data_IF_865119165452
#
_entry.id   IF_865119165452
#
_cell.length_a   1.000
_cell.length_b   1.000
_cell.length_c   1.000
_cell.angle_alpha   90.00
_cell.angle_beta   90.00
_cell.angle_gamma   90.00
#
_symmetry.space_group_name_H-M   'P 1'
#
loop_
_entity.id
_entity.type
_entity.pdbx_description
1 polymer ?
#
# COMPACT_ATOMS: atom_id res chain seq x y z
N UNK A 1 -29.65 -2.66 4.47
CA UNK A 1 -29.08 -1.84 3.55
C UNK A 1 -29.63 -2.13 1.88
N UNK A 2 -30.23 -1.42 1.53
CA UNK A 2 -31.26 -1.08 0.15
C UNK A 2 -30.26 -1.46 -0.47
N UNK A 3 -30.77 -2.04 -2.01
CA UNK A 3 -30.03 -2.37 -3.32
C UNK A 3 -29.30 -1.11 -4.41
N UNK A 4 -29.97 -0.02 -3.41
CA UNK A 4 -28.80 1.99 -3.77
C UNK A 4 -27.54 1.80 -3.18
N UNK A 5 -27.17 1.13 -2.61
CA UNK A 5 -25.42 1.84 -1.80
C UNK A 5 -24.80 0.76 -2.03
N UNK A 6 -24.64 0.24 -2.99
CA UNK A 6 -23.49 -0.63 -3.58
C UNK A 6 -22.67 -0.06 -4.33
N UNK A 7 -21.29 -0.41 -4.31
CA UNK A 7 -20.56 0.28 -4.94
C UNK A 7 -20.36 -0.77 -6.10
N UNK A 8 -20.28 -0.05 -7.63
CA UNK A 8 -20.17 -0.46 -9.06
C UNK A 8 -18.60 -0.39 -9.17
N UNK A 9 -18.26 -1.85 -9.17
CA UNK A 9 -16.80 -1.92 -10.01
C UNK A 9 -16.74 -2.38 -11.63
N UNK A 10 -16.02 -1.31 -12.17
CA UNK A 10 -15.87 -2.17 -13.72
C UNK A 10 -15.04 -3.33 -13.38
N UNK A 11 -15.35 -4.52 -14.47
CA UNK A 11 -14.54 -5.46 -14.33
C UNK A 11 -14.16 -5.58 -15.42
N UNK A 12 -12.82 -4.76 -15.67
CA UNK A 12 -11.97 -4.29 -16.92
C UNK A 12 -10.87 -5.47 -17.18
N UNK A 13 -11.26 -6.43 -18.23
CA UNK A 13 -10.24 -7.83 -18.26
C UNK A 13 -10.31 -8.29 -19.28
N UNK A 14 -9.34 -9.53 -19.87
CA UNK A 14 -9.20 -9.92 -21.18
C UNK A 14 -10.09 -11.26 -21.58
N UNK A 15 -11.67 -11.15 -20.85
CA UNK A 15 -12.64 -11.98 -21.22
C UNK A 15 -13.86 -11.41 -20.01
N UNK A 16 -15.23 -12.31 -20.18
CA UNK A 16 -16.37 -12.18 -19.51
C UNK A 16 -15.91 -12.79 -17.85
N UNK A 17 -15.43 -13.90 -18.17
CA UNK A 17 -15.36 -14.56 -16.87
C UNK A 17 -14.04 -15.45 -17.13
N UNK A 18 -13.22 -14.94 -15.58
CA UNK A 18 -12.17 -16.07 -15.39
C UNK A 18 -11.98 -17.25 -14.47
N UNK A 19 -11.87 -18.29 -15.40
CA UNK A 19 -12.55 -19.63 -15.25
C UNK A 19 -11.18 -19.91 -14.00
N UNK A 20 -12.05 -20.15 -12.83
CA UNK A 20 -11.19 -20.64 -11.76
C UNK A 20 -10.96 -19.41 -10.62
N UNK A 21 -11.04 -18.51 -11.20
CA UNK A 21 -11.03 -17.02 -10.13
C UNK A 21 -12.22 -16.42 -10.45
N UNK A 22 -13.22 -16.08 -10.65
CA UNK A 22 -14.54 -15.52 -10.87
C UNK A 22 -15.04 -15.90 -9.60
N UNK A 23 -14.91 -16.70 -9.05
CA UNK A 23 -16.13 -17.49 -7.49
C UNK A 23 -15.25 -15.84 -6.67
N UNK A 24 -13.70 -16.08 -6.27
CA UNK A 24 -13.18 -15.45 -5.65
C UNK A 24 -13.54 -13.87 -5.59
N UNK A 25 -13.52 -13.60 -6.98
CA UNK A 25 -13.97 -12.34 -7.34
C UNK A 25 -15.24 -11.70 -7.11
N UNK A 26 -15.98 -12.46 -7.22
CA UNK A 26 -17.52 -12.40 -7.23
C UNK A 26 -17.98 -12.51 -5.12
N UNK A 27 -16.91 -13.27 -4.49
CA UNK A 27 -16.96 -13.51 -2.98
C UNK A 27 -16.50 -12.05 -2.21
N UNK A 28 -14.97 -11.52 -3.02
CA UNK A 28 -14.51 -10.10 -2.08
C UNK A 28 -14.85 -9.13 -2.81
N UNK A 29 -15.65 -9.28 -3.77
CA UNK A 29 -17.09 -7.75 -4.01
C UNK A 29 -17.99 -7.92 -2.91
N UNK A 30 -18.70 -9.33 -2.74
CA UNK A 30 -20.07 -9.38 -2.03
C UNK A 30 -19.89 -8.95 -0.56
N UNK A 31 -18.42 -9.19 0.04
CA UNK A 31 -17.59 -9.16 1.58
C UNK A 31 -18.07 -7.54 1.52
N UNK A 32 -17.79 -6.56 0.81
CA UNK A 32 -17.50 -5.40 0.75
C UNK A 32 -18.67 -4.64 0.39
N UNK A 33 -19.91 -5.24 0.10
CA UNK A 33 -21.56 -4.42 -0.39
C UNK A 33 -20.76 -4.29 -1.22
N UNK A 34 -20.08 -4.78 -2.66
CA UNK A 34 -19.84 -4.36 -4.19
C UNK A 34 -20.17 -4.92 -4.96
N UNK A 35 -20.65 -4.18 -6.33
CA UNK A 35 -21.45 -4.87 -7.42
C UNK A 35 -20.24 -5.37 -8.61
N UNK A 36 -19.50 -6.37 -9.17
CA UNK A 36 -18.87 -6.00 -10.46
C UNK A 36 -19.89 -6.10 -11.40
N UNK A 37 -19.57 -4.76 -12.02
CA UNK A 37 -20.18 -4.38 -13.67
C UNK A 37 -19.01 -5.11 -14.72
N UNK A 38 -19.69 -5.78 -15.86
CA UNK A 38 -19.03 -5.81 -16.86
C UNK A 38 -19.46 -4.59 -18.01
N UNK A 39 -18.32 -3.71 -18.81
CA UNK A 39 -18.65 -2.16 -19.20
C UNK A 39 -19.18 -3.27 -20.67
N UNK A 40 -20.41 -2.59 -21.52
CA UNK A 40 -21.02 -2.54 -22.39
C UNK A 40 -20.07 -2.03 -23.04
N UNK A 41 -20.09 -2.30 -23.97
CA UNK A 41 -19.18 -1.44 -25.45
C UNK A 41 -19.88 -1.71 -26.70
N UNK A 42 -19.06 -1.27 -28.36
CA UNK A 42 -19.90 -1.10 -29.38
C UNK A 42 -18.76 -1.83 -30.08
N UNK A 43 -19.43 -3.42 -30.54
CA UNK A 43 -18.06 -4.27 -31.46
C UNK A 43 -17.88 -3.51 -32.36
N UNK A 44 -17.99 -2.79 -33.52
CA UNK A 44 -17.95 -1.54 -33.97
C UNK A 44 -16.50 -1.34 -33.71
N UNK A 45 -15.99 -0.77 -32.35
CA UNK A 45 -14.85 -0.34 -32.17
C UNK A 45 -13.74 -1.16 -31.98
N UNK A 46 -13.72 -2.42 -31.83
CA UNK A 46 -13.07 -3.54 -32.01
C UNK A 46 -12.09 -3.23 -32.72
N UNK A 47 -12.28 -2.36 -34.09
CA UNK A 47 -11.13 -2.60 -35.26
C UNK A 47 -10.28 -1.57 -35.10
N UNK A 48 -10.75 -0.58 -34.57
CA UNK A 48 -9.65 0.62 -34.46
C UNK A 48 -9.35 1.09 -32.93
N UNK A 49 -9.72 0.51 -31.80
CA UNK A 49 -9.32 0.45 -30.49
C UNK A 49 -7.81 0.37 -30.31
N UNK A 50 -6.68 -0.44 -31.31
CA UNK A 50 -5.48 -0.76 -31.37
C UNK A 50 -4.55 0.56 -31.43
N UNK A 51 -5.09 1.55 -32.51
CA UNK A 51 -5.09 2.93 -33.13
C UNK A 51 -5.66 4.07 -31.88
N UNK A 52 -6.20 4.03 -31.51
CA UNK A 52 -6.92 5.16 -30.70
C UNK A 52 -5.73 4.57 -29.44
N UNK A 53 -5.13 3.77 -28.69
CA UNK A 53 -4.86 3.15 -27.42
C UNK A 53 -3.09 3.17 -28.44
N UNK A 54 -2.79 3.94 -29.51
CA UNK A 54 -1.51 3.37 -29.79
C UNK A 54 -0.71 1.85 -29.60
N UNK A 55 -1.27 1.14 -29.38
CA UNK A 55 -0.89 -0.44 -28.91
C UNK A 55 -1.96 -1.44 -30.27
N UNK A 56 -1.34 -1.99 -30.78
CA UNK A 56 -1.84 -3.13 -31.76
C UNK A 56 -1.67 -4.61 -30.99
N UNK A 57 -2.42 -5.69 -30.57
CA UNK A 57 -2.76 -6.57 -30.08
C UNK A 57 -2.83 -7.93 -30.82
N UNK A 58 -2.63 -8.70 -31.18
CA UNK A 58 -2.83 -10.04 -31.49
C UNK A 58 -4.38 -10.81 -31.29
N UNK A 59 -4.77 -10.51 -29.60
CA UNK A 59 -5.84 -11.21 -28.88
C UNK A 59 -6.75 -10.43 -29.07
N UNK A 60 -7.64 -11.40 -29.60
CA UNK A 60 -9.35 -10.57 -29.59
C UNK A 60 -9.50 -10.03 -28.24
N UNK A 61 -9.42 -10.84 -27.64
CA UNK A 61 -9.41 -10.61 -26.01
C UNK A 61 -8.97 -9.42 -25.01
N UNK A 62 -7.46 -8.84 -25.51
CA UNK A 62 -6.82 -8.13 -25.33
C UNK A 62 -7.48 -6.33 -25.76
N UNK A 63 -7.79 -6.65 -27.23
CA UNK A 63 -9.06 -5.39 -28.26
C UNK A 63 -10.22 -5.05 -26.87
N UNK A 64 -11.00 -6.41 -26.98
CA UNK A 64 -12.13 -6.35 -25.79
C UNK A 64 -11.53 -5.68 -24.64
N UNK A 65 -10.85 -5.67 -23.86
CA UNK A 65 -10.28 -5.09 -22.96
C UNK A 65 -9.95 -3.88 -22.77
N UNK A 66 -9.69 -3.08 -23.92
CA UNK A 66 -9.11 -2.02 -24.85
C UNK A 66 -11.10 -1.38 -24.95
N UNK A 67 -11.06 -2.03 -25.61
CA UNK A 67 -12.92 -1.24 -25.34
C UNK A 67 -14.16 -0.76 -24.33
N UNK A 68 -13.49 -2.47 -23.72
CA UNK A 68 -14.28 -1.74 -22.58
C UNK A 68 -13.56 -0.68 -21.23
N UNK A 69 -11.92 -0.66 -21.34
CA UNK A 69 -11.56 0.60 -20.40
C UNK A 69 -12.07 1.92 -21.50
N UNK A 70 -12.37 2.01 -22.54
CA UNK A 70 -13.17 3.05 -23.44
C UNK A 70 -14.45 3.59 -22.99
N UNK A 71 -15.21 2.28 -22.84
CA UNK A 71 -16.81 2.84 -22.51
C UNK A 71 -16.81 3.16 -21.40
N UNK A 72 -15.68 2.79 -19.98
CA UNK A 72 -15.83 3.23 -18.90
C UNK A 72 -15.66 4.45 -19.44
N UNK A 73 -14.37 5.21 -19.53
CA UNK A 73 -14.16 6.59 -19.97
C UNK A 73 -15.19 7.05 -20.66
N UNK A 74 -15.64 7.11 -21.46
CA UNK A 74 -16.86 7.55 -21.88
C UNK A 74 -18.20 7.99 -21.30
N UNK A 75 -17.81 7.23 -19.85
CA UNK A 75 -18.86 7.30 -19.33
C UNK A 75 -20.11 6.53 -19.46
N UNK A 76 -20.09 5.16 -20.76
CA UNK A 76 -21.01 4.71 -21.34
C UNK A 76 -21.51 3.76 -19.77
N UNK A 77 -20.48 3.39 -18.98
CA UNK A 77 -20.73 2.18 -17.77
C UNK A 77 -20.92 3.03 -16.58
N UNK A 78 -21.88 2.87 -16.27
CA UNK A 78 -21.80 4.19 -14.48
C UNK A 78 -21.44 3.06 -13.38
N UNK A 79 -20.35 3.42 -12.93
CA UNK A 79 -19.40 2.55 -11.86
C UNK A 79 -18.86 3.42 -11.11
N UNK A 80 -18.44 3.16 -10.20
CA UNK A 80 -17.78 4.04 -9.02
C UNK A 80 -16.33 3.73 -8.92
N UNK A 81 -15.57 2.64 -9.54
CA UNK A 81 -14.17 2.48 -9.53
C UNK A 81 -14.14 1.63 -10.62
N UNK A 82 -12.47 1.47 -10.56
CA UNK A 82 -12.48 0.16 -12.03
C UNK A 82 -11.34 -0.82 -11.19
N UNK A 83 -11.76 -1.94 -11.49
CA UNK A 83 -10.09 -3.41 -11.63
C UNK A 83 -10.03 -3.89 -12.49
N UNK A 84 -8.80 -3.68 -13.17
CA UNK A 84 -8.36 -4.04 -14.15
C UNK A 84 -7.78 -5.23 -14.07
N UNK A 85 -8.00 -6.42 -14.84
CA UNK A 85 -6.88 -7.89 -14.56
C UNK A 85 -6.66 -8.46 -15.48
N UNK A 86 -5.78 -8.97 -15.77
CA UNK A 86 -5.45 -10.38 -16.42
C UNK A 86 -4.44 -11.52 -16.25
N UNK A 87 -4.63 -12.40 -16.94
CA UNK A 87 -3.71 -13.50 -16.42
C UNK A 87 -2.09 -13.31 -16.44
N UNK A 88 -1.08 -13.82 -15.33
CA UNK A 88 0.03 -13.62 -15.36
C UNK A 88 0.92 -14.29 -16.23
N UNK A 89 0.39 -15.03 -16.85
CA UNK A 89 1.27 -15.87 -17.96
C UNK A 89 1.33 -15.40 -19.04
N UNK A 90 0.21 -14.23 -19.78
CA UNK A 90 0.31 -13.92 -20.68
C UNK A 90 1.07 -12.06 -20.97
N UNK A 91 2.74 -12.31 -21.25
CA UNK A 91 3.41 -10.39 -21.51
C UNK A 91 2.63 -9.83 -22.03
N UNK A 92 1.79 -9.86 -23.41
CA UNK A 92 1.83 -8.96 -24.14
C UNK A 92 -0.16 -8.69 -23.23
N UNK A 93 -0.33 -9.32 -22.40
CA UNK A 93 -1.67 -9.04 -21.31
C UNK A 93 -0.88 -7.83 -20.30
N UNK A 94 0.14 -7.80 -20.09
CA UNK A 94 0.76 -7.23 -18.90
C UNK A 94 0.72 -5.80 -19.41
N UNK A 95 1.24 -5.51 -20.80
CA UNK A 95 1.72 -4.62 -21.33
C UNK A 95 0.07 -3.98 -21.47
N UNK A 96 -0.69 -4.32 -21.79
CA UNK A 96 -2.24 -4.11 -22.47
C UNK A 96 -3.16 -3.36 -20.84
N UNK A 97 -2.47 -4.07 -20.04
CA UNK A 97 -2.67 -4.02 -18.40
C UNK A 97 -2.59 -2.85 -18.00
N UNK A 98 -1.12 -2.35 -18.31
CA UNK A 98 -0.59 -1.46 -18.13
C UNK A 98 -1.17 -0.15 -18.70
N UNK A 99 -1.69 -0.05 -19.85
CA UNK A 99 -1.67 0.94 -21.01
C UNK A 99 -3.45 1.13 -20.76
N UNK A 100 -4.06 0.13 -20.41
CA UNK A 100 -5.60 0.44 -19.85
C UNK A 100 -6.03 0.79 -19.33
N UNK A 101 -5.00 0.40 -17.55
CA UNK A 101 -4.64 1.12 -16.40
C UNK A 101 -4.68 2.86 -16.27
N UNK A 102 -3.29 3.31 -17.13
CA UNK A 102 -2.83 4.46 -17.09
C UNK A 102 -4.12 5.30 -17.92
N UNK A 103 -4.77 4.97 -18.92
CA UNK A 103 -5.81 5.22 -19.66
C UNK A 103 -7.05 5.74 -18.74
N UNK A 104 -7.33 5.18 -18.07
CA UNK A 104 -8.70 4.81 -17.29
C UNK A 104 -8.31 6.40 -15.61
N UNK A 105 -6.70 5.67 -15.60
CA UNK A 105 -6.74 6.71 -14.22
C UNK A 105 -6.47 7.98 -15.02
N UNK A 106 -5.75 8.61 -16.54
CA UNK A 106 -5.29 9.86 -16.38
C UNK A 106 -7.19 10.32 -17.31
N UNK A 107 -7.93 9.76 -18.05
CA UNK A 107 -9.18 10.28 -18.58
C UNK A 107 -10.37 9.96 -17.72
N UNK A 108 -10.85 9.21 -16.52
CA UNK A 108 -12.14 9.54 -15.78
C UNK A 108 -11.97 9.94 -14.27
N UNK A 109 -10.99 10.00 -13.43
CA UNK A 109 -11.81 10.42 -12.39
C UNK A 109 -11.76 9.19 -11.03
N UNK A 110 -11.57 8.14 -11.86
CA UNK A 110 -12.30 6.78 -10.84
C UNK A 110 -10.55 6.15 -10.47
N UNK A 111 -11.14 5.98 -9.28
CA UNK A 111 -10.42 5.09 -8.67
C UNK A 111 -9.82 3.91 -9.63
N UNK A 112 -8.43 3.25 -10.06
CA UNK A 112 -8.19 2.06 -10.53
C UNK A 112 -7.27 1.48 -10.03
N UNK A 113 -7.69 -0.23 -9.65
CA UNK A 113 -6.94 -1.15 -9.47
C UNK A 113 -6.62 -1.76 -10.55
N UNK A 114 -4.96 -2.35 -10.64
CA UNK A 114 -4.66 -3.52 -11.49
C UNK A 114 -4.21 -4.80 -10.66
N UNK A 115 -4.44 -6.14 -11.56
CA UNK A 115 -4.21 -6.96 -10.92
C UNK A 115 -3.87 -8.44 -11.71
N UNK A 116 -2.61 -9.04 -11.86
CA UNK A 116 -1.94 -10.19 -12.32
C UNK A 116 -2.70 -11.48 -11.49
N UNK A 117 -3.76 -12.24 -12.20
CA UNK A 117 -4.31 -13.20 -11.34
C UNK A 117 -2.77 -14.22 -11.40
N UNK A 118 -2.49 -14.77 -10.30
CA UNK A 118 -2.07 -16.35 -10.37
C UNK A 118 -2.67 -17.01 -10.38
N UNK A 119 -1.94 -18.65 -10.15
CA UNK A 119 -3.11 -19.90 -10.13
C UNK A 119 -3.03 -20.22 -9.11
N UNK A 120 -3.40 -19.43 -7.78
CA UNK A 120 -3.98 -20.00 -6.61
C UNK A 120 -4.25 -18.40 -5.67
N UNK A 121 -5.17 -17.42 -6.73
CA UNK A 121 -5.68 -16.17 -6.18
C UNK A 121 -7.05 -16.90 -5.53
N UNK A 122 -7.34 -16.26 -4.36
CA UNK A 122 -8.43 -16.33 -3.46
C UNK A 122 -9.06 -15.13 -2.63
N UNK A 123 -10.05 -14.87 -2.28
CA UNK A 123 -11.04 -13.65 -2.09
C UNK A 123 -10.22 -12.91 -1.17
N UNK A 124 -9.45 -13.73 0.00
CA UNK A 124 -8.71 -12.75 0.83
C UNK A 124 -7.64 -12.06 0.47
N UNK A 125 -6.75 -12.24 -0.58
CA UNK A 125 -6.13 -11.46 -1.32
C UNK A 125 -6.66 -10.36 -2.62
N UNK A 126 -7.40 -10.96 -2.63
CA UNK A 126 -8.07 -9.52 -3.21
C UNK A 126 -8.58 -8.61 -2.40
N UNK A 127 -9.67 -9.01 -1.16
CA UNK A 127 -10.25 -8.19 -0.12
C UNK A 127 -9.50 -7.23 -0.34
N UNK A 128 -8.66 -6.71 0.37
CA UNK A 128 -7.42 -5.42 1.22
C UNK A 128 -7.92 -4.22 -0.94
N UNK A 129 -7.66 -5.46 -1.58
CA UNK A 129 -7.59 -4.03 -2.96
C UNK A 129 -8.67 -3.76 -3.30
N UNK A 130 -9.68 -4.73 -2.94
CA UNK A 130 -11.24 -4.05 -3.58
C UNK A 130 -11.73 -2.90 -2.13
N UNK A 131 -11.48 -3.40 -1.09
CA UNK A 131 -11.82 -2.42 -0.08
C UNK A 131 -11.10 -1.50 -0.30
N UNK A 132 -9.91 -0.94 -0.56
CA UNK A 132 -9.59 0.74 -0.56
C UNK A 132 -10.00 0.52 -1.65
N UNK A 133 -10.77 -0.02 -2.89
CA UNK A 133 -11.19 0.89 -4.05
C UNK A 133 -12.29 1.59 -3.96
N UNK A 134 -13.14 0.47 -2.49
CA UNK A 134 -14.19 0.78 -2.19
C UNK A 134 -14.42 1.91 -1.77
N UNK A 135 -13.30 2.08 -0.49
CA UNK A 135 -13.35 2.94 0.31
C UNK A 135 -13.34 4.44 -0.66
N UNK A 136 -11.79 4.69 -1.57
CA UNK A 136 -11.57 5.42 -2.26
C UNK A 136 -12.87 6.57 -3.20
N UNK A 137 -13.80 5.57 -3.55
CA UNK A 137 -15.19 5.60 -4.22
C UNK A 137 -16.07 6.11 -3.15
N UNK A 138 -16.15 5.58 -1.81
CA UNK A 138 -17.23 6.29 -1.02
C UNK A 138 -16.53 7.28 0.00
N UNK A 139 -15.39 7.19 0.02
CA UNK A 139 -15.23 8.27 1.21
C UNK A 139 -14.34 9.21 0.74
N UNK A 140 -14.12 9.94 -0.61
CA UNK A 140 -13.14 11.06 -1.05
C UNK A 140 -13.48 11.94 0.05
N UNK A 141 -14.61 12.57 0.37
CA UNK A 141 -14.89 13.66 1.60
C UNK A 141 -14.10 13.29 2.89
N UNK A 142 -13.67 12.12 3.44
CA UNK A 142 -12.93 12.07 4.68
C UNK A 142 -11.24 11.83 4.21
N UNK A 143 -11.03 11.12 2.95
CA UNK A 143 -10.18 11.45 2.43
C UNK A 143 -9.22 12.71 2.04
N UNK A 144 -10.18 13.36 1.93
CA UNK A 144 -10.10 15.22 1.42
C UNK A 144 -9.24 15.71 2.54
N UNK A 145 -9.89 15.51 3.96
CA UNK A 145 -9.22 16.68 5.42
C UNK A 145 -7.77 16.00 5.31
N UNK A 146 -7.65 17.91 5.50
CA UNK A 146 -6.35 17.80 5.70
C UNK A 146 -5.62 18.09 7.09
N UNK A 147 -6.79 17.92 7.92
CA UNK A 147 -6.17 18.65 9.62
C UNK A 147 -7.12 17.84 10.31
N UNK A 148 -6.31 17.51 11.32
CA UNK A 148 -7.21 16.63 12.75
C UNK A 148 -7.72 17.19 13.36
N UNK A 149 -8.57 17.52 13.60
CA UNK A 149 -9.24 18.03 14.83
C UNK A 149 -9.86 17.19 15.99
N UNK A 150 -9.98 17.95 17.40
CA UNK A 150 -10.04 17.46 18.57
C UNK A 150 -8.94 16.50 19.20
N UNK A 151 -9.78 15.73 20.05
CA UNK A 151 -8.83 14.66 21.00
C UNK A 151 -8.99 13.40 19.97
N UNK A 152 -8.35 13.33 19.15
CA UNK A 152 -8.56 11.24 18.99
C UNK A 152 -7.40 10.57 18.80
N UNK A 153 -7.59 8.76 18.85
CA UNK A 153 -6.13 8.29 18.48
C UNK A 153 -6.47 7.31 17.27
N UNK A 154 -5.17 6.98 17.11
CA UNK A 154 -5.39 6.17 16.23
C UNK A 154 -4.29 4.71 16.32
N UNK A 155 -4.82 3.71 15.59
CA UNK A 155 -4.14 2.05 16.46
C UNK A 155 -4.16 1.19 15.11
N UNK A 156 -2.95 0.96 14.93
CA UNK A 156 -2.55 0.37 13.47
C UNK A 156 -1.98 -0.87 13.96
N UNK A 157 -2.50 -2.03 13.68
CA UNK A 157 -2.33 -3.50 14.02
C UNK A 157 -1.26 -4.02 13.44
N UNK A 158 -0.36 -3.44 12.83
CA UNK A 158 0.28 -4.27 11.58
C UNK A 158 0.87 -5.99 12.24
N UNK A 159 1.44 -6.00 11.23
CA UNK A 159 2.20 -7.79 10.89
C UNK A 159 3.26 -7.98 12.25
N UNK A 160 3.87 -7.12 12.55
CA UNK A 160 5.28 -7.37 13.18
C UNK A 160 5.20 -6.86 14.40
N UNK A 161 4.38 -4.96 14.43
CA UNK A 161 4.47 -4.62 15.71
C UNK A 161 2.84 -3.52 15.50
N UNK A 162 2.47 -3.47 16.72
CA UNK A 162 1.46 -2.12 16.60
C UNK A 162 1.85 -1.24 17.55
N UNK A 163 1.05 0.44 16.54
CA UNK A 163 1.51 1.34 16.81
C UNK A 163 -0.02 2.14 17.47
N UNK A 164 0.28 2.79 18.16
CA UNK A 164 -0.87 4.14 18.86
C UNK A 164 -0.78 5.42 18.46
N UNK A 165 -1.10 6.46 18.49
CA UNK A 165 -0.93 7.59 18.52
C UNK A 165 -2.51 8.31 18.73
N UNK A 166 -2.07 9.71 19.93
CA UNK A 166 -3.05 10.24 20.12
C UNK A 166 -2.63 11.63 19.70
N UNK A 167 -3.92 12.02 18.99
CA UNK A 167 -3.11 13.61 18.51
C UNK A 167 -4.56 14.42 18.96
N UNK A 168 -3.86 16.11 19.11
CA UNK A 168 -4.87 17.19 19.49
C UNK A 168 -4.59 18.31 18.72
N UNK A 169 -5.75 18.40 17.92
CA UNK A 169 -5.52 19.72 16.86
C UNK A 169 -4.45 19.75 15.75
N UNK A 170 -4.54 18.80 14.95
CA UNK A 170 -2.51 18.46 14.20
C UNK A 170 -1.54 18.07 14.63
N UNK A 171 -1.70 18.14 16.26
CA UNK A 171 -0.49 17.90 17.57
C UNK A 171 -0.22 16.05 17.71
N UNK A 172 0.48 15.49 17.73
CA UNK A 172 1.12 14.46 18.14
C UNK A 172 1.32 15.01 19.67
N UNK A 173 0.39 14.29 20.20
CA UNK A 173 0.82 14.28 21.72
C UNK A 173 1.33 12.99 22.78
N UNK A 174 1.05 12.05 22.51
CA UNK A 174 1.56 10.55 22.65
C UNK A 174 1.26 9.51 21.72
N UNK A 175 2.48 8.74 22.12
CA UNK A 175 2.93 7.70 21.17
C UNK A 175 2.94 6.82 21.80
N UNK A 176 2.28 5.19 21.19
CA UNK A 176 3.28 3.98 21.95
C UNK A 176 3.15 3.12 20.21
N UNK A 177 4.17 2.19 20.65
CA UNK A 177 5.06 1.40 19.63
C UNK A 177 5.73 0.09 19.96
N UNK A 178 4.79 -1.07 19.93
CA UNK A 178 5.51 -2.46 20.57
C UNK A 178 5.68 -3.27 19.40
N UNK A 179 5.91 -4.33 19.76
CA UNK A 179 5.99 -5.93 18.83
C UNK A 179 4.89 -6.25 18.53
N UNK A 180 3.51 -6.80 17.54
CA UNK A 180 2.81 -7.66 17.66
C UNK A 180 2.85 -9.05 17.96
N UNK A 181 2.72 -9.34 18.78
CA UNK A 181 2.51 -10.68 19.70
C UNK A 181 1.14 -11.28 20.08
N UNK A 182 0.76 -11.03 20.49
CA UNK A 182 -1.35 -11.16 20.31
C UNK A 182 -1.79 -9.83 20.42
N UNK A 183 -2.57 -9.57 19.41
CA UNK A 183 -2.96 -9.09 19.11
C UNK A 183 -3.65 -7.44 20.14
N UNK A 184 -4.90 -7.79 20.64
CA UNK A 184 -5.71 -7.58 21.73
C UNK A 184 -4.59 -6.62 22.63
N UNK A 185 -3.98 -7.72 23.43
CA UNK A 185 -2.70 -7.05 24.68
C UNK A 185 -1.72 -6.09 23.68
N UNK A 186 -1.29 -6.22 22.42
CA UNK A 186 -0.69 -5.40 22.38
C UNK A 186 -1.05 -3.90 22.05
N UNK A 187 -1.93 -4.00 20.81
CA UNK A 187 -2.94 -2.43 21.41
C UNK A 187 -3.24 -2.32 22.45
N UNK A 188 -4.14 -2.66 23.43
CA UNK A 188 -4.02 -1.84 24.62
C UNK A 188 -2.26 -0.98 24.94
N UNK A 189 -1.45 -2.29 24.91
CA UNK A 189 -0.37 -1.70 25.88
C UNK A 189 0.28 -0.18 24.67
N UNK A 190 -0.25 -0.66 23.96
CA UNK A 190 0.31 0.58 22.44
C UNK A 190 -0.60 1.75 23.16
N UNK A 191 -1.59 1.44 22.66
CA UNK A 191 -2.77 3.09 23.20
C UNK A 191 -2.54 3.23 24.52
N UNK A 192 -2.24 2.52 25.98
CA UNK A 192 -2.11 2.85 27.19
C UNK A 192 -0.31 4.04 26.85
N UNK A 193 0.58 3.61 26.58
CA UNK A 193 1.50 4.06 25.87
C UNK A 193 1.30 5.40 25.44
N UNK A 194 0.72 5.54 24.25
CA UNK A 194 0.08 6.70 23.81
C UNK A 194 -0.82 7.73 24.72
N UNK A 195 -1.54 7.36 25.33
CA UNK A 195 -2.38 7.53 26.54
C UNK A 195 -1.54 8.40 27.66
N UNK A 196 -0.60 7.90 28.70
CA UNK A 196 0.19 7.65 29.30
C UNK A 196 1.48 9.12 29.29
N UNK A 197 1.79 9.19 28.00
CA UNK A 197 2.33 10.06 26.99
C UNK A 197 1.81 11.52 26.84
N UNK A 198 0.99 11.32 26.50
CA UNK A 198 -0.47 12.54 26.32
C UNK A 198 -1.06 13.20 27.76
N UNK A 199 -0.73 12.64 28.33
CA UNK A 199 -1.50 12.56 29.92
C UNK A 199 -3.20 12.96 29.91
N UNK A 200 -3.91 12.22 29.40
CA UNK A 200 -5.07 11.92 28.55
C UNK A 200 -5.65 10.55 28.91
N UNK A 201 -7.28 9.99 29.41
CA UNK A 201 -7.58 8.81 29.91
C UNK A 201 -8.41 8.38 28.31
N UNK A 202 -9.03 7.34 27.93
CA UNK A 202 -9.18 7.09 27.32
C UNK A 202 -10.45 7.23 26.90
N UNK A 203 -11.29 7.20 28.06
CA UNK A 203 -12.51 8.65 28.52
C UNK A 203 -12.98 9.50 27.88
N UNK A 204 -11.38 10.11 27.43
CA UNK A 204 -11.55 11.84 27.28
C UNK A 204 -11.32 11.64 25.67
N UNK A 205 -10.95 10.27 24.90
CA UNK A 205 -10.91 10.40 23.19
C UNK A 205 -12.30 10.60 22.69
N UNK A 206 -12.64 11.53 21.61
CA UNK A 206 -13.85 11.93 21.29
C UNK A 206 -13.66 11.01 20.08
N UNK A 207 -13.19 10.25 19.29
CA UNK A 207 -13.13 9.34 18.33
C UNK A 207 -11.73 8.38 18.46
N UNK A 208 -12.04 7.26 17.91
CA UNK A 208 -10.82 6.17 17.95
C UNK A 208 -11.08 5.46 16.42
N UNK A 209 -9.99 5.34 15.11
CA UNK A 209 -9.60 5.13 14.31
C UNK A 209 -8.31 3.56 14.34
N UNK A 210 -8.50 2.88 13.61
CA UNK A 210 -8.40 1.75 13.52
C UNK A 210 -7.67 0.92 12.16
N UNK A 211 -6.65 0.63 12.02
CA UNK A 211 -5.95 -0.05 10.86
C UNK A 211 -5.08 -0.97 11.06
N UNK A 212 -4.79 -1.28 9.66
CA UNK A 212 -3.62 -2.64 9.63
C UNK A 212 -4.76 -3.64 9.53
N UNK A 213 -3.38 -5.10 9.87
CA UNK A 213 -3.91 -6.41 9.42
C UNK A 213 -4.86 -6.97 10.85
N UNK A 214 -4.60 -6.16 12.10
CA UNK A 214 -5.75 -6.42 13.05
C UNK A 214 -6.76 -5.51 13.16
N UNK A 215 -6.83 -4.53 12.45
CA UNK A 215 -8.17 -3.78 12.55
C UNK A 215 -9.41 -4.22 12.99
N UNK A 216 -10.13 -4.72 12.54
CA UNK A 216 -11.58 -5.45 12.79
C UNK A 216 -11.60 -5.78 14.09
N UNK A 217 -10.87 -7.08 14.52
CA UNK A 217 -10.31 -7.41 15.85
C UNK A 217 -10.49 -6.14 16.86
N UNK A 218 -9.24 -5.08 16.77
CA UNK A 218 -9.05 -4.41 17.95
C UNK A 218 -10.16 -3.20 17.60
N UNK A 219 -10.64 -2.69 16.55
CA UNK A 219 -11.74 -1.96 16.38
C UNK A 219 -12.99 -2.33 17.09
N UNK A 220 -13.31 -3.89 16.57
CA UNK A 220 -14.26 -4.37 17.87
C UNK A 220 -14.09 -4.52 19.36
N UNK A 221 -12.87 -4.56 19.63
CA UNK A 221 -12.43 -4.43 21.09
C UNK A 221 -12.47 -2.84 21.96
N UNK A 222 -12.04 -2.08 20.90
CA UNK A 222 -12.08 -0.70 21.32
C UNK A 222 -13.55 0.23 21.12
N UNK A 223 -14.28 -0.56 20.28
CA UNK A 223 -15.56 0.18 19.89
C UNK A 223 -15.13 1.43 18.79
N UNK A 224 -14.08 1.09 18.17
CA UNK A 224 -13.93 2.40 16.99
C UNK A 224 -14.40 2.95 16.27
N UNK A 225 -14.71 4.22 16.27
CA UNK A 225 -15.43 5.07 15.24
C UNK A 225 -15.22 4.97 13.89
N UNK A 226 -13.97 4.54 13.71
CA UNK A 226 -13.30 4.17 11.98
C UNK A 226 -12.53 2.93 12.55
N UNK A 227 -13.27 1.78 11.12
CA UNK A 227 -12.26 0.92 11.11
C UNK A 227 -11.74 0.67 9.47
N UNK A 228 -10.64 0.98 9.03
CA UNK A 228 -10.25 1.74 7.82
C UNK A 228 -8.94 0.90 7.38
N UNK A 229 -8.99 0.10 5.96
CA UNK A 229 -7.92 -0.42 5.69
C UNK A 229 -6.45 0.06 5.38
N UNK A 230 -5.35 -0.06 5.50
CA UNK A 230 -3.94 0.48 5.43
C UNK A 230 -3.47 1.23 4.39
N UNK A 231 -4.17 0.69 2.90
CA UNK A 231 -3.52 1.58 1.88
C UNK A 231 -4.01 2.82 2.21
N UNK A 232 -5.26 3.16 2.36
CA UNK A 232 -6.13 4.75 2.13
C UNK A 232 -5.45 5.01 3.58
N UNK A 233 -5.26 4.82 4.39
CA UNK A 233 -5.11 4.99 6.08
C UNK A 233 -3.17 5.56 6.44
N UNK A 234 -2.36 4.80 5.89
CA UNK A 234 -0.84 4.80 5.31
C UNK A 234 -0.47 5.85 4.53
N UNK A 235 -1.45 5.71 3.08
CA UNK A 235 -0.88 6.99 2.54
C UNK A 235 -1.57 8.25 2.84
N UNK A 236 -2.55 8.23 3.52
CA UNK A 236 -2.91 9.49 4.07
C UNK A 236 -2.17 10.00 5.40
N UNK A 237 -1.84 9.29 6.20
CA UNK A 237 -0.59 9.69 6.58
C UNK A 237 0.45 9.75 6.59
N UNK A 238 0.84 9.60 5.49
CA UNK A 238 2.15 9.52 5.00
C UNK A 238 2.51 11.01 4.30
N UNK A 239 1.10 11.51 3.07
CA UNK A 239 1.81 12.87 3.13
C UNK A 239 0.79 13.70 4.12
N UNK A 240 0.42 13.26 4.87
CA UNK A 240 -0.29 14.28 6.13
C UNK A 240 1.27 14.83 6.50
N UNK A 241 1.93 13.93 7.25
CA UNK A 241 3.20 13.78 7.88
C UNK A 241 4.42 14.52 7.27
N UNK A 242 4.37 14.37 6.01
CA UNK A 242 5.16 14.93 4.67
C UNK A 242 5.11 16.40 4.38
N UNK A 243 3.69 16.86 4.66
CA UNK A 243 2.95 18.44 4.07
C UNK A 243 2.97 18.57 3.12
N UNK A 244 2.75 17.29 2.30
CA UNK A 244 2.40 16.81 0.80
C UNK A 244 0.79 16.49 0.21
N UNK A 245 0.08 17.24 0.94
CA UNK A 245 -1.19 16.74 0.73
C UNK A 245 -1.81 16.82 -0.25
N UNK A 246 -1.41 18.46 -1.18
CA UNK A 246 -1.86 18.85 -1.90
C UNK A 246 -0.50 18.81 -3.42
N UNK A 247 -1.30 18.51 -4.36
CA UNK A 247 -0.50 17.95 -5.63
C UNK A 247 -0.12 16.79 -5.94
N UNK A 248 0.59 15.76 -6.62
CA UNK A 248 1.09 14.53 -6.79
C UNK A 248 2.20 14.07 -5.98
N UNK A 249 2.09 13.12 -5.43
CA UNK A 249 3.32 12.30 -4.28
C UNK A 249 3.26 10.83 -4.92
N UNK A 250 4.47 10.39 -4.53
CA UNK A 250 4.36 8.72 -4.65
C UNK A 250 4.84 8.43 -2.78
N UNK A 251 3.81 7.19 -2.28
CA UNK A 251 4.35 6.54 -0.91
C UNK A 251 4.89 5.24 -1.44
N UNK A 252 6.37 4.74 -1.16
CA UNK A 252 6.76 3.91 -0.51
C UNK A 252 6.39 3.47 0.71
N UNK A 253 6.00 1.99 1.30
CA UNK A 253 5.90 2.00 2.48
C UNK A 253 6.20 0.14 2.69
N UNK A 254 7.96 0.74 3.28
CA UNK A 254 8.44 -0.98 3.54
C UNK A 254 7.95 -1.07 4.90
N UNK A 255 6.80 -1.93 5.31
CA UNK A 255 6.22 -2.80 6.41
C UNK A 255 7.19 -3.59 6.80
N UNK A 256 6.92 -5.11 7.46
CA UNK A 256 7.53 -5.75 8.31
C UNK A 256 7.69 -6.83 7.61
N UNK A 257 6.50 -7.27 6.61
CA UNK A 257 6.37 -8.65 6.19
C UNK A 257 5.85 -8.11 4.57
N UNK A 258 5.57 -6.83 4.14
CA UNK A 258 4.65 -6.35 2.91
C UNK A 258 5.49 -5.20 2.71
N UNK A 259 5.18 -5.15 1.34
CA UNK A 259 5.81 -3.49 1.03
C UNK A 259 4.92 -2.70 -0.23
N UNK A 260 4.44 -1.40 0.19
CA UNK A 260 3.31 -0.84 -1.05
C UNK A 260 4.33 -0.02 -2.01
N UNK A 261 3.95 0.33 -2.67
CA UNK A 261 4.04 1.56 -3.63
C UNK A 261 2.38 2.34 -4.21
N UNK A 262 2.36 3.41 -3.25
CA UNK A 262 1.38 4.44 -3.97
C UNK A 262 1.53 5.41 -4.35
N UNK A 263 0.52 5.84 -5.58
CA UNK A 263 0.64 7.24 -6.03
C UNK A 263 -0.26 7.75 -5.27
N UNK A 264 -0.11 8.87 -4.86
CA UNK A 264 -1.44 10.01 -4.04
C UNK A 264 -1.33 11.54 -4.93
N UNK A 265 -2.93 11.67 -5.19
CA UNK A 265 -3.07 13.06 -5.57
C UNK A 265 -3.83 13.93 -4.49
N UNK A 266 -3.52 15.25 -4.51
CA UNK A 266 -4.12 15.92 -3.83
C UNK A 266 -4.96 14.90 -2.38
N UNK A 267 -3.82 13.88 -1.84
CA UNK A 267 -3.81 13.21 -1.13
C UNK A 267 -5.01 11.97 -0.84
N UNK A 268 -5.33 12.20 -1.79
CA UNK A 268 -6.06 10.74 -1.58
C UNK A 268 -5.30 10.08 -2.66
N UNK A 269 -5.56 8.23 -1.88
CA UNK A 269 -4.38 7.66 -3.08
C UNK A 269 -4.92 7.16 -4.41
N UNK A 270 -4.14 7.05 -5.71
CA UNK A 270 -4.76 6.79 -6.58
C UNK A 270 -4.32 5.01 -7.17
N UNK A 271 -3.77 4.98 -7.90
CA UNK A 271 -3.05 4.03 -8.31
C UNK A 271 -1.72 3.22 -6.95
N UNK A 272 -2.14 1.93 -6.66
CA UNK A 272 -1.19 1.18 -5.89
C UNK A 272 -1.10 -0.36 -6.16
N UNK A 273 0.17 -0.63 -5.34
CA UNK A 273 0.85 -2.01 -5.60
C UNK A 273 1.24 -2.59 -4.48
N UNK A 274 0.94 -3.65 -4.64
CA UNK A 274 1.13 -4.38 -2.32
C UNK A 274 2.39 -5.37 -3.40
N UNK A 275 3.77 -5.60 -2.63
CA UNK A 275 4.55 -6.70 -2.86
C UNK A 275 4.80 -7.23 -1.48
N UNK A 276 5.60 -8.12 -1.25
CA UNK A 276 6.23 -9.04 -0.33
C UNK A 276 5.49 -9.93 -0.24
N UNK A 277 4.68 -10.96 -0.75
CA UNK A 277 4.35 -12.16 -0.18
C UNK A 277 5.52 -13.19 -0.26
N UNK A 278 6.80 -12.63 -0.89
CA UNK A 278 7.48 -13.56 -0.02
C UNK A 278 8.58 -12.41 0.53
N UNK A 279 8.61 -12.66 1.80
CA UNK A 279 9.45 -11.42 2.71
C UNK A 279 10.92 -11.03 2.20
N UNK A 280 11.19 -11.20 1.13
CA UNK A 280 12.83 -10.86 0.59
C UNK A 280 12.47 -9.36 1.01
N UNK A 281 11.65 -8.38 0.04
CA UNK A 281 11.61 -6.99 -0.17
C UNK A 281 10.74 -6.21 1.31
N UNK A 282 11.17 -6.60 2.72
CA UNK A 282 10.84 -6.41 3.82
C UNK A 282 11.15 -6.36 5.43
N UNK A 283 11.36 -5.50 5.74
CA UNK A 283 11.53 -5.36 7.41
C UNK A 283 12.30 -6.39 7.74
N UNK A 284 11.88 -7.64 7.28
CA UNK A 284 12.10 -9.09 8.34
C UNK A 284 13.32 -9.51 7.10
N UNK A 285 13.52 -9.21 6.62
CA UNK A 285 14.76 -9.35 5.77
C UNK A 285 16.16 -8.82 6.39
N UNK A 286 16.06 -7.33 6.77
CA UNK A 286 16.81 -6.64 7.80
C UNK A 286 17.11 -6.97 8.36
N UNK A 287 16.36 -7.01 9.51
CA UNK A 287 15.78 -8.00 10.88
C UNK A 287 16.97 -8.86 11.01
N UNK A 288 16.65 -10.05 9.49
CA UNK A 288 17.77 -10.97 10.05
C UNK A 288 18.85 -11.03 9.44
N UNK A 289 19.32 -9.71 8.96
CA UNK A 289 20.48 -9.38 8.72
C UNK A 289 21.32 -8.86 9.70
N UNK A 290 20.85 -7.71 10.30
CA UNK A 290 21.20 -7.60 11.86
C UNK A 290 21.07 -8.25 12.58
N UNK A 291 20.12 -9.53 12.92
CA UNK A 291 21.17 -11.25 13.75
C UNK A 291 22.13 -11.47 13.07
N UNK A 292 22.21 -11.34 11.65
CA UNK A 292 23.68 -12.39 11.03
C UNK A 292 24.76 -11.27 11.86
N UNK A 293 24.68 -9.93 11.75
CA UNK A 293 25.75 -9.32 11.69
C UNK A 293 25.98 -9.20 13.37
N UNK A 294 24.92 -9.83 14.15
CA UNK A 294 25.08 -9.41 15.23
C UNK A 294 24.99 -8.37 16.04
N UNK A 295 24.30 -7.46 15.47
CA UNK A 295 23.63 -6.19 15.99
C UNK A 295 22.25 -5.49 16.08
N UNK A 296 21.98 -4.74 16.83
CA UNK A 296 20.31 -4.29 16.61
C UNK A 296 20.17 -3.82 15.33
N UNK A 297 18.67 -4.03 15.07
CA UNK A 297 18.29 -3.52 13.65
C UNK A 297 18.60 -1.76 13.42
N UNK A 298 18.43 -1.27 15.00
CA UNK A 298 19.11 0.27 14.84
C UNK A 298 20.27 0.42 14.54
N UNK A 299 21.06 -0.09 14.68
CA UNK A 299 22.89 -0.47 14.64
C UNK A 299 22.95 -0.56 12.55
N UNK A 300 21.81 -1.11 12.23
CA UNK A 300 21.80 -1.41 10.84
C UNK A 300 21.98 -0.18 9.83
N UNK A 301 21.44 0.55 10.14
CA UNK A 301 21.69 2.06 8.98
C UNK A 301 22.95 2.45 9.11
N UNK A 302 23.56 2.84 10.17
CA UNK A 302 24.70 3.06 10.75
C UNK A 302 25.97 2.68 9.66
N UNK A 303 25.48 1.07 9.87
CA UNK A 303 26.58 0.21 9.60
C UNK A 303 26.59 0.53 7.57
N UNK A 304 25.60 0.43 7.17
CA UNK A 304 25.01 0.56 5.55
C UNK A 304 24.91 1.94 5.18
N UNK A 305 25.46 2.57 5.68
CA UNK A 305 26.13 4.15 5.50
C UNK A 305 27.30 4.15 4.69
N UNK A 306 28.29 3.09 5.56
CA UNK A 306 29.71 2.83 5.57
C UNK A 306 29.86 1.75 4.72
N UNK A 307 28.86 0.74 4.27
CA UNK A 307 29.69 0.51 3.17
C UNK A 307 29.38 0.38 1.66
N UNK A 308 29.36 -0.62 0.97
CA UNK A 308 29.64 -0.58 -0.34
C UNK A 308 28.85 -2.03 -0.89
N UNK A 309 27.52 -1.79 -1.11
CA UNK A 309 26.46 -3.04 -1.94
C UNK A 309 27.28 -3.53 -2.80
N UNK A 310 27.93 -3.19 -3.76
CA UNK A 310 28.66 -3.71 -4.67
C UNK A 310 29.67 -4.40 -4.35
N UNK A 311 30.28 -4.72 -3.30
CA UNK A 311 31.19 -5.50 -2.55
C UNK A 311 30.83 -6.83 -2.44
N UNK A 312 29.42 -7.14 -2.37
CA UNK A 312 28.57 -8.36 -2.07
C UNK A 312 27.44 -8.78 -3.14
N UNK A 313 28.02 -9.82 -3.86
CA UNK A 313 27.01 -10.53 -4.58
C UNK A 313 25.60 -11.12 -4.11
N UNK A 314 24.72 -10.66 -4.19
CA UNK A 314 23.21 -10.47 -3.87
C UNK A 314 22.62 -11.53 -5.27
N UNK A 315 21.38 -12.83 -4.22
CA UNK A 315 20.24 -13.70 -5.05
C UNK A 315 19.23 -12.57 -4.01
N UNK A 316 18.53 -11.60 -5.13
CA UNK A 316 17.31 -10.89 -4.19
C UNK A 316 16.29 -11.15 -4.31
N UNK A 317 15.71 -12.41 -4.43
CA UNK A 317 14.23 -12.38 -4.60
C UNK A 317 13.86 -13.60 -3.41
N UNK A 318 14.72 -14.30 -3.09
CA UNK A 318 14.42 -15.20 -1.89
C UNK A 318 14.96 -14.73 -0.78
N UNK A 319 13.96 -14.63 0.62
CA UNK A 319 14.56 -14.14 1.45
C UNK A 319 15.69 -15.38 2.12
N UNK A 320 15.30 -16.52 2.28
CA UNK A 320 16.81 -17.85 2.86
C UNK A 320 17.76 -17.52 1.38
N UNK A 321 18.01 -17.43 0.22
CA UNK A 321 18.96 -17.21 -1.19
C UNK A 321 19.69 -15.80 -0.53
N UNK A 322 18.79 -15.20 -0.44
CA UNK A 322 19.37 -13.37 -0.35
C UNK A 322 20.39 -13.46 1.48
N UNK A 323 19.89 -14.36 2.38
CA UNK A 323 20.60 -14.51 3.83
C UNK A 323 21.75 -15.07 3.21
N UNK A 324 21.56 -16.65 2.46
CA UNK A 324 22.90 -17.09 2.13
C UNK A 324 23.89 -16.56 1.33
N UNK A 325 23.57 -15.52 0.45
CA UNK A 325 24.48 -14.88 -0.21
C UNK A 325 25.19 -13.78 0.91
N UNK A 326 24.91 -13.04 1.84
CA UNK A 326 25.04 -12.47 3.12
C UNK A 326 25.93 -13.14 3.69
N UNK A 327 25.79 -14.78 4.20
CA UNK A 327 26.57 -15.56 4.56
C UNK A 327 27.91 -15.93 3.81
N UNK A 328 27.45 -16.05 2.54
CA UNK A 328 28.88 -16.59 1.61
C UNK A 328 30.03 -15.48 1.29
N UNK A 329 29.26 -13.76 1.28
CA UNK A 329 30.21 -13.13 1.11
C UNK A 329 30.73 -12.64 2.11
N UNK A 330 30.42 -12.70 3.82
CA UNK A 330 30.78 -12.99 4.56
C UNK A 330 31.92 -13.82 4.67
N UNK A 331 32.21 -15.13 4.30
CA UNK A 331 32.77 -16.14 4.49
C UNK A 331 33.84 -16.03 3.52
N UNK A 332 33.65 -15.06 2.44
CA UNK A 332 34.68 -14.24 1.62
C UNK A 332 35.71 -13.33 1.91
N UNK A 333 35.33 -12.69 3.04
CA UNK A 333 35.77 -11.54 3.73
C UNK A 333 35.47 -10.26 3.38
N UNK A 334 34.02 -10.06 3.07
CA UNK A 334 33.17 -9.48 3.43
C UNK A 334 32.98 -8.39 4.61
N UNK A 335 33.07 -6.98 4.44
CA UNK A 335 33.05 -6.23 5.70
C UNK A 335 31.15 -6.33 6.37
N UNK A 336 31.19 -6.34 7.36
CA UNK A 336 30.06 -6.33 8.02
C UNK A 336 29.08 -4.94 7.09
N UNK A 337 29.91 -3.76 7.14
CA UNK A 337 29.10 -2.58 6.61
C UNK A 337 28.78 -2.82 5.00
N UNK A 338 30.05 -3.85 4.35
CA UNK A 338 29.44 -3.85 2.67
C UNK A 338 28.27 -4.50 3.05
N UNK A 339 27.86 -5.76 4.19
CA UNK A 339 26.67 -7.28 4.08
C UNK A 339 25.39 -6.01 4.04
N UNK A 340 25.61 -5.04 5.14
CA UNK A 340 24.43 -4.42 5.52
C UNK A 340 23.82 -3.16 4.76
N UNK A 341 25.08 -2.74 3.73
CA UNK A 341 24.62 -1.74 2.37
C UNK A 341 24.11 -2.36 1.58
N UNK A 342 24.73 -3.97 0.96
CA UNK A 342 24.09 -5.05 -0.04
C UNK A 342 21.98 -5.38 0.22
N UNK A 343 22.56 -5.68 1.53
CA UNK A 343 21.18 -5.64 2.29
C UNK A 343 19.86 -4.59 2.45
N UNK A 344 20.21 -3.63 2.20
CA UNK A 344 19.97 -2.45 2.16
C UNK A 344 19.01 -2.11 0.93
N UNK A 345 20.11 -2.17 0.06
CA UNK A 345 20.36 -2.41 -1.75
C UNK A 345 18.90 -3.24 -2.43
N UNK A 346 19.31 -4.46 -1.79
CA UNK A 346 18.55 -5.56 -2.10
C UNK A 346 17.14 -5.83 -1.80
N UNK A 347 16.51 -5.12 -0.66
CA UNK A 347 15.27 -4.51 -0.37
C UNK A 347 14.60 -3.48 -1.67
N UNK A 348 15.52 -2.94 -1.78
CA UNK A 348 14.77 -1.35 -2.68
C UNK A 348 15.25 -2.13 -4.15
N UNK A 349 15.79 -2.37 -4.92
CA UNK A 349 15.77 -3.33 -6.04
C UNK A 349 14.76 -3.91 -6.26
N UNK A 350 14.21 -4.77 -5.42
CA UNK A 350 13.19 -5.67 -5.67
C UNK A 350 11.89 -4.70 -6.04
N UNK A 351 11.39 -4.04 -4.46
CA UNK A 351 10.91 -2.85 -5.18
C UNK A 351 11.03 -2.22 -6.31
N UNK A 352 11.63 -2.35 -6.80
CA UNK A 352 11.94 -1.17 -8.02
C UNK A 352 11.80 -2.14 -8.99
N UNK A 353 11.63 -3.56 -8.86
CA UNK A 353 12.06 -4.24 -9.93
C UNK A 353 10.06 -4.68 -9.84
N UNK A 354 9.75 -4.88 -9.22
CA UNK A 354 8.39 -5.67 -8.62
C UNK A 354 7.38 -4.72 -8.58
N UNK A 355 7.32 -3.20 -8.19
CA UNK A 355 6.24 -2.53 -7.90
C UNK A 355 6.40 -1.21 -8.76
N UNK A 356 7.93 -0.80 -8.60
CA UNK A 356 7.99 0.60 -9.51
C UNK A 356 7.72 0.37 -10.36
N UNK A 357 7.58 -0.56 -11.77
CA UNK A 357 7.54 -0.54 -12.70
C UNK A 357 5.90 -0.59 -13.23
N UNK A 358 5.23 -0.80 -12.09
CA UNK A 358 3.61 -0.77 -12.49
C UNK A 358 2.93 0.71 -11.66
N UNK A 359 4.41 1.64 -11.26
CA UNK A 359 3.87 2.76 -10.85
C UNK A 359 4.64 3.92 -11.15
N UNK A 360 3.88 5.33 -11.96
CA UNK A 360 4.47 6.31 -12.19
C UNK A 360 4.97 7.15 -10.83
N UNK A 361 6.23 6.98 -10.84
CA UNK A 361 6.47 7.42 -9.65
C UNK A 361 7.01 9.41 -10.01
N UNK A 362 6.37 9.94 -9.15
CA UNK A 362 5.63 11.66 -8.93
C UNK A 362 6.24 12.06 -7.66
N UNK A 363 7.01 13.09 -7.73
CA UNK A 363 7.75 13.93 -6.52
C UNK A 363 6.60 14.40 -5.83
N UNK A 364 6.78 14.32 -4.53
CA UNK A 364 7.80 14.02 -3.90
C UNK A 364 7.25 12.47 -3.76
N UNK A 365 8.57 12.04 -3.57
CA UNK A 365 8.81 10.42 -3.37
C UNK A 365 9.04 10.47 -1.77
N UNK A 366 8.03 9.59 -1.30
CA UNK A 366 7.75 9.52 0.45
C UNK A 366 8.27 8.15 0.91
N UNK A 367 9.28 8.27 1.75
CA UNK A 367 9.63 6.55 2.54
C UNK A 367 8.99 6.66 3.87
N UNK A 368 8.12 5.81 4.45
CA UNK A 368 7.54 5.05 5.15
C UNK A 368 7.60 4.06 6.09
N UNK A 369 6.78 3.31 6.51
CA UNK A 369 6.99 2.64 7.91
C UNK A 369 8.39 2.29 8.11
N UNK A 370 8.38 1.23 9.14
CA UNK A 370 9.77 1.16 10.01
C UNK A 370 11.05 0.83 9.60
N UNK A 371 10.72 0.24 8.28
CA UNK A 371 12.83 0.22 7.28
C UNK A 371 12.95 1.44 7.17
N UNK A 372 11.71 2.50 7.04
CA UNK A 372 12.53 4.13 6.49
C UNK A 372 13.26 4.87 7.51
N UNK A 373 13.36 4.02 8.59
CA UNK A 373 14.41 4.34 10.18
C UNK A 373 15.80 3.86 10.03
N UNK A 374 16.10 3.01 9.42
CA UNK A 374 17.10 2.47 8.37
C UNK A 374 17.85 3.24 7.95
N UNK A 375 18.95 4.17 8.06
CA UNK A 375 19.17 4.79 7.23
C UNK A 375 20.04 4.60 5.47
N UNK A 376 20.34 3.37 5.08
CA UNK A 376 20.70 2.43 4.19
C UNK A 376 19.65 2.65 3.28
N UNK A 377 18.60 2.14 3.55
CA UNK A 377 17.33 2.27 2.95
C UNK A 377 17.05 3.40 1.80
N UNK A 378 17.08 4.45 2.66
CA UNK A 378 16.35 5.50 1.81
C UNK A 378 17.57 6.32 1.06
N UNK A 379 19.12 5.86 1.87
CA UNK A 379 20.33 6.24 0.50
C UNK A 379 20.05 4.95 -0.46
N UNK A 380 19.58 3.79 -0.23
CA UNK A 380 19.39 2.87 -1.26
C UNK A 380 18.58 3.33 -2.43
N UNK A 381 17.50 3.87 -2.35
CA UNK A 381 16.26 4.22 -3.28
C UNK A 381 17.16 5.81 -3.37
N UNK A 382 16.92 6.61 -3.04
CA UNK A 382 18.09 7.64 -3.79
C UNK A 382 19.22 7.74 -5.13
N UNK A 383 19.90 6.61 -4.48
CA UNK A 383 21.25 5.83 -5.54
C UNK A 383 20.40 5.41 -6.50
N UNK A 384 19.13 4.69 -5.83
CA UNK A 384 19.04 3.55 -7.33
C UNK A 384 17.95 4.45 -8.40
N UNK A 385 17.16 5.92 -7.69
CA UNK A 385 15.92 5.68 -8.65
C UNK A 385 16.70 7.32 -9.01
N UNK A 386 17.62 8.08 -8.08
CA UNK A 386 18.17 9.21 -8.79
C UNK A 386 17.15 10.48 -8.37
N UNK A 387 16.25 10.20 -7.44
CA UNK A 387 15.02 11.08 -6.76
C UNK A 387 15.41 10.96 -5.35
N UNK A 388 15.00 12.79 -4.82
CA UNK A 388 15.08 12.76 -3.31
C UNK A 388 14.32 12.44 -2.58
N UNK A 389 14.60 11.50 -1.30
CA UNK A 389 13.43 10.54 -0.23
C UNK A 389 13.46 11.09 0.52
N UNK A 390 11.83 11.47 0.92
CA UNK A 390 11.17 12.53 1.74
C UNK A 390 11.00 11.31 2.62
N UNK A 391 11.97 11.26 3.98
CA UNK A 391 11.09 10.45 5.19
C UNK A 391 10.59 11.08 5.98
N UNK A 392 9.65 11.43 6.69
CA UNK A 392 8.94 12.21 7.52
C UNK A 392 9.17 11.60 8.76
N UNK A 393 9.08 12.79 9.88
CA UNK A 393 9.08 12.35 11.30
C UNK A 393 7.95 11.43 11.87
N UNK A 394 7.80 10.54 12.25
CA UNK A 394 7.16 9.82 12.79
C UNK A 394 6.61 8.37 11.61
N UNK A 395 7.69 8.56 10.45
CA UNK A 395 7.52 7.69 9.52
C UNK A 395 6.77 6.25 9.43
N UNK A 396 7.16 5.92 10.90
CA UNK A 396 7.12 4.04 11.91
C UNK A 396 5.22 4.51 12.06
N UNK A 397 5.23 5.63 12.21
CA UNK A 397 3.36 5.50 13.00
C UNK A 397 2.54 6.13 11.63
N UNK A 398 2.95 5.96 10.68
CA UNK A 398 1.60 6.90 9.60
C UNK A 398 0.41 6.21 9.62
N UNK A 399 0.11 4.64 10.20
CA UNK A 399 -0.93 4.16 10.09
C UNK A 399 -1.67 4.79 11.25
N UNK A 400 -1.15 4.65 12.28
CA UNK A 400 -1.87 4.91 13.77
C UNK A 400 -2.15 6.86 13.49
N UNK A 401 -0.91 7.71 13.07
CA UNK A 401 -1.17 9.02 12.32
C UNK A 401 -2.69 9.14 11.54
N UNK A 402 -2.55 8.44 9.94
CA UNK A 402 -3.36 8.53 9.20
C UNK A 402 -5.03 8.07 9.86
N UNK A 403 -5.06 7.07 10.96
CA UNK A 403 -6.19 6.66 11.43
C UNK A 403 -6.60 7.69 12.65
N UNK A 404 -5.70 8.17 13.08
CA UNK A 404 -6.26 9.80 14.00
C UNK A 404 -7.05 10.95 13.66
N UNK A 405 -5.90 11.31 12.10
CA UNK A 405 -6.38 12.21 11.14
C UNK A 405 -7.73 11.78 10.84
N UNK A 406 -8.11 10.73 10.26
CA UNK A 406 -9.33 10.58 9.01
C UNK A 406 -10.53 10.26 10.21
N UNK A 407 -10.58 9.64 11.53
CA UNK A 407 -11.70 9.81 12.25
C UNK A 407 -11.88 10.82 13.00
N UNK A 408 -11.62 11.89 13.02
CA UNK A 408 -11.53 13.31 13.35
C UNK A 408 -12.78 14.24 12.59
N UNK A 409 -12.94 13.13 11.74
CA UNK A 409 -14.22 13.16 10.58
C UNK A 409 -15.57 12.77 10.93
N UNK A 410 -15.69 12.48 12.54
CA UNK A 410 -16.55 11.70 13.25
C UNK A 410 -16.59 12.54 14.79
N UNK A 411 -15.82 13.11 15.03
CA UNK A 411 -15.76 14.31 16.19
C UNK A 411 -16.98 15.21 16.24
N UNK A 412 -17.54 15.76 15.30
CA UNK A 412 -18.82 16.84 15.23
C UNK A 412 -20.31 15.60 15.24
N UNK A 413 -20.16 14.81 15.19
CA UNK A 413 -21.39 13.93 15.39
C UNK A 413 -22.66 14.32 16.38
N UNK A 414 -23.07 15.77 16.84
CA UNK A 414 -24.32 15.57 17.09
C UNK A 414 -25.89 16.05 16.33
#
# INVERSE_FOLDING_TARGET
MSNSDKVKIALVSCGSEYAGVQKELESAASSLNAELVYPEMDVSSLDTIGQEFGLEVASPDLRLMMARAKAVVEGVAKVDGVFVATCFRCAEAAIVRNEVRRYIFEDSGLPVISYSFTERTTAATLLTRMEALTTIAKSKHLLARENQEGLTAGIDSGSTTTKAVVMRDDEIIGEGWVPTIKVLESAEKALRQALDQAGVKREDLQAIGTTGYGRFLIGDHFNADLMQEEITVNSKGAVYLAKAQQGDATVIDIGGMDNKAISVQDGIPGMFTMGGVCAGASGRFLEMTSKRLGVDITELGDLAIKGMQKNVEMNSYCIVFGIQSLVNSLAKGATPEDVAAAACHSVVEQIFEQQLQEIEVKEPLILVGGSSLIAGVPKALEELLKINVVVPPYSQHIGAVGAALLVSGFVDKE
#
